data_IF_479498593058
#
_entry.id   IF_479498593058
#
_cell.length_a   1.000
_cell.length_b   1.000
_cell.length_c   1.000
_cell.angle_alpha   90.00
_cell.angle_beta   90.00
_cell.angle_gamma   90.00
#
_symmetry.space_group_name_H-M   'P 1'
#
loop_
_entity.id
_entity.type
_entity.pdbx_description
1 polymer ?
#
# COMPACT_ATOMS: atom_id res chain seq x y z
N UNK A 1 -9.26 -10.41 -2.80
CA UNK A 1 -8.60 -9.31 -2.03
C UNK A 1 -9.68 -7.86 -1.95
N UNK A 2 -10.10 -7.67 -0.92
CA UNK A 2 -10.85 -6.61 -0.61
C UNK A 2 -10.93 -5.02 -1.33
N UNK A 3 -11.76 -3.83 -1.17
CA UNK A 3 -11.53 -2.64 -1.57
C UNK A 3 -10.67 -2.27 -0.17
N UNK A 4 -9.39 -1.21 -0.70
CA UNK A 4 -8.78 -0.86 1.20
C UNK A 4 -8.94 0.59 0.79
N UNK A 5 -8.68 0.92 2.07
CA UNK A 5 -8.32 2.67 2.16
C UNK A 5 -7.30 2.26 3.71
N UNK A 6 -6.31 3.41 3.15
CA UNK A 6 -5.39 3.93 4.16
C UNK A 6 -5.32 5.26 4.55
N UNK A 7 -5.16 4.86 5.92
CA UNK A 7 -5.53 6.08 6.86
C UNK A 7 -4.26 6.60 7.16
N UNK A 8 -3.44 7.97 7.61
CA UNK A 8 -2.72 8.14 8.20
C UNK A 8 -2.75 9.33 9.00
N UNK A 9 -2.55 9.40 10.15
CA UNK A 9 -2.40 10.24 11.37
C UNK A 9 -1.69 10.77 12.17
N UNK A 10 -1.16 11.78 11.28
CA UNK A 10 0.38 12.25 11.72
C UNK A 10 0.59 13.03 13.36
N UNK A 11 -0.52 13.57 13.40
CA UNK A 11 -1.04 14.26 14.98
C UNK A 11 -1.49 13.08 15.82
N UNK A 12 -1.56 11.88 15.90
CA UNK A 12 -1.51 10.67 16.33
C UNK A 12 -0.24 10.92 18.05
N UNK A 13 -1.15 10.60 19.10
CA UNK A 13 0.34 10.20 19.96
C UNK A 13 -0.19 9.00 20.12
N UNK A 14 0.81 8.07 21.41
CA UNK A 14 1.04 7.15 21.29
C UNK A 14 -0.83 6.48 22.37
N UNK A 15 -1.04 7.68 23.24
CA UNK A 15 -2.16 7.29 23.89
C UNK A 15 -3.72 7.50 22.69
N UNK A 16 -3.01 8.32 21.81
CA UNK A 16 -4.59 8.35 20.22
C UNK A 16 -4.59 6.89 19.83
N UNK A 17 -3.73 5.62 20.14
CA UNK A 17 -3.42 4.62 19.56
C UNK A 17 -4.40 3.54 20.53
N UNK A 18 -4.12 3.78 21.88
CA UNK A 18 -4.58 2.95 22.81
C UNK A 18 -5.83 3.01 22.76
N UNK A 19 -6.54 4.43 22.87
CA UNK A 19 -7.94 4.47 22.82
C UNK A 19 -8.62 3.69 22.02
N UNK A 20 -8.35 4.20 20.57
CA UNK A 20 -8.52 3.42 19.75
C UNK A 20 -8.22 2.10 19.58
N UNK A 21 -7.49 1.34 19.91
CA UNK A 21 -7.14 -0.31 20.21
C UNK A 21 -8.39 -0.34 20.95
N UNK A 22 -8.87 0.27 22.25
CA UNK A 22 -9.56 -0.51 23.09
C UNK A 22 -11.16 0.04 22.53
N UNK A 23 -11.46 1.20 21.95
CA UNK A 23 -12.78 1.48 21.00
C UNK A 23 -12.79 0.03 19.69
N UNK A 24 -11.62 -0.10 19.59
CA UNK A 24 -12.40 -1.84 18.24
C UNK A 24 -12.67 -2.76 19.23
N UNK A 25 -11.76 -3.12 20.03
CA UNK A 25 -11.69 -4.18 21.50
C UNK A 25 -13.50 -4.08 21.79
N UNK A 26 -13.77 -3.01 22.04
CA UNK A 26 -15.30 -2.64 22.65
C UNK A 26 -16.10 -3.62 21.59
N UNK A 27 -15.89 -3.62 20.31
CA UNK A 27 -16.76 -4.29 19.28
C UNK A 27 -17.13 -5.53 18.95
N UNK A 28 -16.38 -6.24 20.22
CA UNK A 28 -16.39 -7.60 20.16
C UNK A 28 -15.32 -8.32 18.60
N UNK A 29 -14.17 -7.72 18.52
CA UNK A 29 -13.70 -8.21 16.97
C UNK A 29 -12.93 -9.45 17.46
N UNK A 30 -13.06 -10.04 16.54
CA UNK A 30 -12.17 -11.08 16.44
C UNK A 30 -10.40 -10.96 16.06
N UNK A 31 -9.94 -10.90 17.11
CA UNK A 31 -8.34 -10.37 17.23
C UNK A 31 -7.38 -11.47 16.32
N UNK A 32 -6.62 -11.03 15.02
CA UNK A 32 -6.43 -11.60 13.90
C UNK A 32 -4.42 -11.56 14.21
N UNK A 33 -4.52 -10.69 15.25
CA UNK A 33 -2.87 -10.76 15.98
C UNK A 33 -1.98 -10.14 15.43
N UNK A 34 -1.19 -10.26 15.92
CA UNK A 34 0.16 -8.81 15.49
C UNK A 34 0.19 -8.21 13.79
N UNK A 35 0.67 -7.23 13.66
CA UNK A 35 0.62 -6.96 11.69
C UNK A 35 1.49 -5.87 12.14
N UNK A 36 2.48 -5.59 11.03
CA UNK A 36 3.70 -4.90 11.18
C UNK A 36 3.94 -4.82 9.24
N UNK A 37 4.88 -3.55 9.38
CA UNK A 37 5.01 -3.36 7.89
C UNK A 37 6.66 -2.62 7.90
N UNK A 38 7.63 -3.05 6.47
CA UNK A 38 8.40 -2.07 6.66
C UNK A 38 8.60 -1.39 5.67
N UNK A 39 8.95 0.21 5.57
CA UNK A 39 8.84 1.25 4.10
C UNK A 39 10.08 1.67 4.13
N UNK A 40 10.83 1.62 3.18
CA UNK A 40 12.29 2.38 3.11
C UNK A 40 12.50 2.95 1.83
N UNK A 41 13.20 3.97 2.10
CA UNK A 41 13.15 4.86 1.09
C UNK A 41 15.16 4.71 0.50
N UNK A 42 15.20 4.39 -1.37
CA UNK A 42 16.25 4.04 -1.17
C UNK A 42 16.94 5.37 -2.30
N UNK A 43 17.78 6.30 -1.96
CA UNK A 43 17.93 7.22 -3.37
C UNK A 43 19.18 6.65 -4.04
N UNK A 44 19.22 6.84 -5.38
CA UNK A 44 19.74 6.83 -6.36
C UNK A 44 21.33 7.30 -6.51
N UNK A 45 22.67 6.15 -6.27
CA UNK A 45 24.03 7.33 -6.16
C UNK A 45 24.29 7.99 -7.10
N UNK A 46 24.40 9.35 -7.27
CA UNK A 46 24.91 10.30 -8.44
C UNK A 46 26.63 9.81 -8.86
N UNK A 47 26.89 8.97 -8.66
CA UNK A 47 28.22 8.30 -8.87
C UNK A 47 27.81 6.98 -10.39
N UNK A 48 26.69 6.79 -10.20
CA UNK A 48 26.11 5.78 -11.08
C UNK A 48 25.66 6.06 -12.48
N UNK A 49 25.67 7.57 -12.37
CA UNK A 49 24.91 7.58 -14.09
C UNK A 49 26.38 7.92 -14.48
N UNK A 50 25.79 7.38 -16.03
CA UNK A 50 26.99 7.54 -17.05
C UNK A 50 27.59 9.71 -17.42
N UNK A 51 29.13 9.46 -18.05
CA UNK A 51 29.22 10.89 -17.59
C UNK A 51 28.79 11.35 -18.61
N UNK A 52 27.98 11.19 -19.76
CA UNK A 52 27.90 11.47 -20.80
C UNK A 52 26.05 12.37 -20.66
N UNK A 53 25.75 12.44 -19.65
CA UNK A 53 24.43 12.88 -19.19
C UNK A 53 24.37 14.48 -17.84
N UNK A 54 25.83 14.42 -18.07
CA UNK A 54 26.08 16.19 -17.47
C UNK A 54 25.72 16.88 -18.62
N UNK A 55 24.60 17.04 -19.41
CA UNK A 55 25.00 18.98 -19.81
C UNK A 55 24.16 19.91 -19.36
N UNK A 56 25.45 20.26 -18.97
CA UNK A 56 25.83 21.82 -18.94
C UNK A 56 24.67 22.82 -17.78
N UNK A 57 24.24 22.30 -16.56
CA UNK A 57 24.24 23.80 -15.90
C UNK A 57 24.51 23.97 -13.73
N UNK A 58 25.73 24.80 -13.93
CA UNK A 58 26.01 24.26 -12.33
C UNK A 58 24.83 24.79 -11.14
N UNK A 59 24.21 24.04 -10.14
CA UNK A 59 24.06 24.55 -9.21
C UNK A 59 24.15 23.99 -7.74
N UNK A 60 24.92 24.19 -6.99
CA UNK A 60 25.62 23.18 -5.87
C UNK A 60 23.67 24.21 -5.13
N UNK A 61 22.99 23.56 -4.83
CA UNK A 61 21.54 23.95 -3.76
C UNK A 61 21.83 23.13 -2.72
N UNK A 62 21.60 23.87 -2.10
CA UNK A 62 20.81 22.95 -0.12
C UNK A 62 19.74 22.26 -0.66
N UNK A 63 19.65 20.63 0.23
CA UNK A 63 17.97 20.30 0.06
C UNK A 63 16.85 21.58 0.12
N UNK A 64 16.27 21.68 -1.02
CA UNK A 64 14.93 22.16 -0.77
C UNK A 64 13.93 21.05 -0.49
N UNK A 65 13.26 21.59 0.93
CA UNK A 65 11.82 20.86 1.27
C UNK A 65 11.04 21.09 -0.59
N UNK A 66 10.28 19.88 -0.39
CA UNK A 66 9.65 19.55 -1.89
C UNK A 66 8.09 19.62 -1.26
N UNK A 67 7.73 21.34 -1.59
CA UNK A 67 6.44 21.44 -1.35
C UNK A 67 5.65 22.13 -2.71
N UNK A 68 6.10 21.55 -3.82
CA UNK A 68 5.18 22.09 -4.87
C UNK A 68 5.16 20.75 -5.77
N UNK A 69 4.16 20.46 -5.97
CA UNK A 69 3.22 19.24 -7.15
C UNK A 69 3.40 19.68 -8.68
N UNK A 70 3.89 20.94 -9.21
CA UNK A 70 3.79 20.98 -10.78
C UNK A 70 5.47 20.51 -10.43
N UNK A 71 6.22 20.37 -10.34
CA UNK A 71 7.56 19.76 -10.55
C UNK A 71 7.63 18.66 -11.26
N UNK A 72 6.83 17.17 -11.13
CA UNK A 72 6.34 16.08 -11.01
C UNK A 72 6.59 15.81 -12.96
N UNK A 73 5.45 17.17 -14.09
CA UNK A 73 5.59 16.35 -14.68
C UNK A 73 6.37 16.67 -16.16
N UNK A 74 7.71 17.27 -16.01
CA UNK A 74 8.52 17.80 -17.03
C UNK A 74 10.11 16.56 -16.99
N UNK A 75 9.92 15.88 -16.04
CA UNK A 75 11.64 14.90 -16.19
C UNK A 75 11.26 13.84 -17.07
N UNK A 76 12.85 13.97 -17.93
CA UNK A 76 13.10 13.35 -18.74
C UNK A 76 13.20 11.38 -17.97
N UNK A 77 13.01 10.34 -19.17
CA UNK A 77 13.98 8.77 -18.71
C UNK A 77 15.00 9.00 -18.12
N UNK A 78 15.07 9.08 -16.72
CA UNK A 78 16.32 8.90 -16.82
C UNK A 78 16.53 9.66 -15.04
N UNK A 79 15.76 10.28 -15.06
CA UNK A 79 15.81 11.60 -13.70
C UNK A 79 15.25 10.94 -12.34
N UNK A 80 15.06 9.74 -12.08
CA UNK A 80 14.62 8.92 -10.95
C UNK A 80 15.39 9.14 -10.12
N UNK A 81 14.93 9.44 -8.65
CA UNK A 81 15.87 9.43 -7.78
C UNK A 81 15.83 9.10 -6.96
N UNK A 82 14.03 8.42 -6.66
CA UNK A 82 14.33 7.57 -5.45
C UNK A 82 13.44 6.57 -5.61
N UNK A 83 13.52 5.64 -5.31
CA UNK A 83 12.82 3.90 -5.23
C UNK A 83 12.04 3.77 -3.54
N UNK A 84 11.26 3.39 -3.83
CA UNK A 84 10.38 3.43 -2.57
C UNK A 84 10.05 1.44 -2.25
N UNK A 85 10.53 0.96 -1.31
CA UNK A 85 10.14 -0.58 -0.83
C UNK A 85 9.10 -0.64 0.28
N UNK A 86 8.54 -1.72 0.09
CA UNK A 86 7.55 -1.49 1.17
C UNK A 86 7.26 -3.37 1.62
N UNK A 87 7.16 -3.71 2.67
CA UNK A 87 7.43 -4.89 3.10
C UNK A 87 6.19 -4.99 4.03
N UNK A 88 4.83 -5.93 3.86
CA UNK A 88 3.58 -5.76 4.27
C UNK A 88 3.59 -6.87 4.73
N UNK A 89 3.22 -7.08 6.24
CA UNK A 89 3.27 -8.49 7.47
C UNK A 89 2.14 -9.51 6.52
N UNK A 90 1.03 -8.83 6.09
CA UNK A 90 -0.31 -9.93 5.34
C UNK A 90 0.46 -10.44 4.27
N UNK A 91 1.19 -9.80 3.46
CA UNK A 91 2.28 -10.62 2.47
C UNK A 91 3.48 -11.02 2.45
N UNK A 92 3.81 -12.03 3.34
CA UNK A 92 4.99 -12.50 3.49
C UNK A 92 5.64 -12.55 2.16
N UNK A 93 7.11 -12.30 2.03
CA UNK A 93 7.63 -13.08 1.22
C UNK A 93 7.74 -12.14 -0.35
N UNK A 94 6.78 -11.26 0.15
CA UNK A 94 6.25 -10.15 -0.89
C UNK A 94 7.02 -8.88 -0.82
N UNK A 95 8.02 -8.47 -1.95
CA UNK A 95 8.29 -6.55 -1.70
C UNK A 95 7.49 -5.71 -2.32
N UNK A 96 7.23 -4.89 -2.52
CA UNK A 96 7.03 -3.92 -3.20
C UNK A 96 7.94 -3.03 -3.53
N UNK A 97 7.92 -2.57 -4.94
CA UNK A 97 8.93 -1.58 -4.71
C UNK A 97 8.71 -0.76 -5.96
N UNK A 98 8.50 0.32 -5.50
CA UNK A 98 7.75 1.28 -6.31
C UNK A 98 8.74 2.62 -6.85
N UNK A 99 8.69 2.82 -8.01
CA UNK A 99 9.57 4.42 -8.66
C UNK A 99 9.11 5.68 -8.54
N UNK A 100 9.30 6.91 -8.55
CA UNK A 100 8.91 8.11 -8.27
C UNK A 100 7.61 8.37 -9.19
N UNK A 101 7.99 7.84 -10.10
CA UNK A 101 6.93 7.90 -11.63
C UNK A 101 5.67 6.81 -11.55
N UNK A 102 5.32 6.35 -10.21
CA UNK A 102 4.27 5.22 -10.35
C UNK A 102 4.54 4.11 -11.13
N UNK A 103 5.47 3.87 -11.15
CA UNK A 103 5.77 2.47 -11.46
C UNK A 103 5.70 1.04 -10.34
N UNK A 104 5.24 0.52 -10.07
CA UNK A 104 5.04 -0.27 -8.98
C UNK A 104 5.90 -2.19 -9.72
N UNK A 105 6.41 -2.83 -9.12
CA UNK A 105 6.62 -4.11 -8.88
C UNK A 105 6.30 -4.96 -7.96
N UNK A 106 6.00 -5.96 -7.80
CA UNK A 106 6.13 -6.96 -6.73
C UNK A 106 7.25 -7.67 -7.01
N UNK A 107 7.90 -8.21 -6.00
CA UNK A 107 9.09 -8.80 -5.89
C UNK A 107 8.96 -9.69 -4.96
N UNK A 108 9.61 -11.15 -4.89
CA UNK A 108 9.74 -12.14 -3.97
C UNK A 108 10.68 -12.32 -3.62
N UNK A 109 11.08 -13.22 -2.76
CA UNK A 109 12.52 -13.41 -2.43
C UNK A 109 13.54 -11.95 -1.94
N UNK A 110 14.57 -12.24 -1.57
CA UNK A 110 15.79 -11.47 -0.87
C UNK A 110 16.10 -9.99 -1.58
N UNK A 111 14.81 -9.88 -2.52
CA UNK A 111 15.78 -8.41 -3.20
C UNK A 111 16.10 -7.27 -2.01
N UNK A 112 16.05 -6.96 -1.42
CA UNK A 112 16.52 -6.59 -0.21
C UNK A 112 17.61 -6.34 0.35
N UNK A 113 18.10 -7.80 0.30
CA UNK A 113 19.47 -8.32 0.96
C UNK A 113 20.32 -7.74 -0.58
N UNK A 114 19.65 -8.14 -1.87
CA UNK A 114 20.47 -7.81 -2.69
C UNK A 114 20.75 -5.92 -3.24
N UNK A 115 20.07 -5.28 -2.88
CA UNK A 115 20.23 -3.78 -2.81
C UNK A 115 21.24 -3.81 -1.94
N UNK A 116 21.17 -4.21 -0.61
CA UNK A 116 22.26 -3.95 0.43
C UNK A 116 23.33 -4.52 0.25
N UNK A 117 23.49 -5.86 -0.79
CA UNK A 117 24.49 -6.45 -1.02
C UNK A 117 25.70 -6.13 -2.29
N UNK A 118 24.94 -6.10 -3.36
CA UNK A 118 25.41 -6.10 -4.43
C UNK A 118 24.67 -4.68 -5.25
N UNK A 119 23.71 -3.93 -4.66
CA UNK A 119 23.54 -2.63 -5.14
C UNK A 119 23.39 -1.59 -4.39
N UNK A 120 24.08 -1.55 -3.33
CA UNK A 120 24.84 -0.29 -2.56
C UNK A 120 25.80 0.63 -3.32
N UNK A 121 26.55 0.53 -4.51
CA UNK A 121 26.95 1.15 -5.44
C UNK A 121 26.00 2.34 -6.08
N UNK A 122 24.82 1.26 -6.32
CA UNK A 122 23.74 2.28 -7.49
C UNK A 122 22.84 2.93 -6.27
N UNK A 123 22.47 2.13 -4.92
CA UNK A 123 21.35 2.63 -4.39
C UNK A 123 21.79 2.79 -2.85
N UNK A 124 21.44 4.51 -2.34
CA UNK A 124 21.79 4.43 -0.62
C UNK A 124 20.52 4.25 0.08
N UNK A 125 20.56 3.29 0.88
CA UNK A 125 19.24 3.61 1.60
C UNK A 125 18.94 4.98 2.89
N UNK A 126 18.01 6.22 2.36
CA UNK A 126 18.02 7.29 3.22
C UNK A 126 17.11 7.21 4.43
N UNK A 127 16.03 6.28 4.46
CA UNK A 127 14.32 6.17 5.51
C UNK A 127 14.24 4.97 5.66
N UNK A 128 13.80 4.44 6.83
CA UNK A 128 13.56 3.34 7.40
C UNK A 128 12.45 3.75 8.36
N UNK A 129 10.84 3.72 7.59
CA UNK A 129 10.10 3.55 9.17
C UNK A 129 9.36 2.25 9.11
N UNK A 130 9.21 1.86 10.42
CA UNK A 130 8.72 0.59 10.36
C UNK A 130 7.00 0.71 11.47
N UNK A 131 6.17 0.17 11.04
CA UNK A 131 4.79 -0.09 11.46
C UNK A 131 4.81 -1.60 12.37
N UNK A 132 4.27 -1.41 13.51
CA UNK A 132 4.12 -2.17 14.66
C UNK A 132 2.46 -2.00 14.99
N UNK A 133 1.48 -3.21 15.07
CA UNK A 133 0.51 -3.03 15.74
C UNK A 133 -0.20 -4.38 15.59
N UNK A 134 -2.05 -4.32 15.71
CA UNK A 134 -2.38 -5.09 15.27
C UNK A 134 -3.61 -5.08 14.45
N UNK A 135 -4.11 -6.42 14.12
CA UNK A 135 -4.90 -6.59 12.85
C UNK A 135 -6.58 -7.20 13.65
N UNK A 136 -7.54 -6.74 12.96
CA UNK A 136 -8.37 -7.02 13.81
C UNK A 136 -9.34 -7.41 13.02
N UNK A 137 -10.56 -8.06 12.73
CA UNK A 137 -11.79 -8.95 12.23
C UNK A 137 -13.06 -7.83 12.85
N UNK A 138 -13.82 -7.61 11.98
CA UNK A 138 -15.07 -7.13 12.38
C UNK A 138 -16.48 -7.14 11.58
N UNK A 139 -17.50 -7.38 11.96
CA UNK A 139 -18.56 -7.10 11.25
C UNK A 139 -18.75 -8.78 10.63
N UNK A 140 -18.58 -9.54 11.47
CA UNK A 140 -18.75 -11.00 11.16
C UNK A 140 -17.25 -10.84 9.93
N UNK A 141 -16.40 -10.19 9.84
CA UNK A 141 -15.31 -10.89 8.63
C UNK A 141 -15.77 -10.22 7.07
N UNK A 142 -17.00 -9.33 7.37
CA UNK A 142 -17.01 -7.85 6.06
C UNK A 142 -15.81 -7.20 6.36
N UNK A 143 -15.28 -6.95 7.44
CA UNK A 143 -13.88 -5.85 7.56
C UNK A 143 -12.50 -6.54 8.49
N UNK A 144 -11.48 -6.30 7.47
CA UNK A 144 -10.06 -6.21 8.56
C UNK A 144 -9.87 -4.86 8.85
N UNK A 145 -9.25 -4.35 9.83
CA UNK A 145 -8.76 -3.30 10.33
C UNK A 145 -7.96 -3.76 10.77
N UNK A 146 -6.55 -3.27 10.60
CA UNK A 146 -5.14 -3.29 10.55
C UNK A 146 -4.59 -1.77 11.39
N UNK A 147 -4.55 -1.44 12.36
CA UNK A 147 -3.29 -0.53 13.17
C UNK A 147 -2.15 -0.99 13.89
N UNK A 148 -1.42 0.43 13.53
CA UNK A 148 -0.06 0.51 14.46
C UNK A 148 0.26 1.25 13.95
N UNK A 149 1.46 1.67 15.30
CA UNK A 149 2.56 2.62 14.98
C UNK A 149 3.55 3.10 14.01
N UNK A 150 3.54 4.43 13.33
CA UNK A 150 4.49 4.16 12.70
C UNK A 150 5.70 5.09 13.53
N UNK A 151 6.62 4.29 13.05
CA UNK A 151 8.13 4.55 13.66
C UNK A 151 9.63 4.90 12.73
N UNK A 152 9.95 6.22 12.71
CA UNK A 152 11.28 5.69 12.17
C UNK A 152 12.40 6.26 13.14
N UNK A 153 13.20 5.02 13.17
CA UNK A 153 14.49 4.68 14.18
C UNK A 153 13.92 4.65 15.30
N UNK A 154 12.93 3.84 15.70
CA UNK A 154 12.60 4.26 17.05
C UNK A 154 11.43 5.14 17.64
N UNK A 155 11.68 6.82 16.97
CA UNK A 155 10.52 7.35 17.16
C UNK A 155 9.53 7.48 16.56
N UNK A 156 8.60 7.87 17.46
CA UNK A 156 6.96 8.00 17.11
C UNK A 156 6.76 8.85 16.15
N UNK A 157 6.12 8.71 15.07
CA UNK A 157 6.13 9.45 13.71
C UNK A 157 4.15 9.86 13.67
N UNK A 158 3.43 9.23 13.78
CA UNK A 158 2.29 8.63 13.85
C UNK A 158 1.66 7.27 13.86
N UNK A 159 0.16 7.81 13.21
CA UNK A 159 -0.76 6.21 13.24
C UNK A 159 -0.80 5.95 12.25
N UNK A 160 -0.68 4.59 11.63
CA UNK A 160 -1.62 3.94 10.54
C UNK A 160 -2.65 3.18 10.32
N UNK A 161 -3.68 3.68 9.74
CA UNK A 161 -4.63 2.62 9.91
C UNK A 161 -5.43 2.24 8.68
N UNK A 162 -5.14 0.70 8.28
CA UNK A 162 -5.39 0.21 7.09
C UNK A 162 -6.92 -0.57 7.58
N UNK A 163 -8.20 -0.36 6.08
CA UNK A 163 -9.76 -0.49 6.34
C UNK A 163 -9.45 -1.34 5.70
N UNK A 164 -9.85 -3.01 5.25
CA UNK A 164 -10.22 -3.60 3.71
C UNK A 164 -11.52 -4.33 4.03
N UNK A 165 -12.10 -4.26 3.77
CA UNK A 165 -13.43 -4.75 2.74
C UNK A 165 -13.98 -5.46 2.27
N UNK A 166 -13.96 -7.22 2.85
CA UNK A 166 -13.46 -8.07 2.73
C UNK A 166 -15.07 -8.71 1.52
N UNK A 167 -14.63 -8.52 -0.05
CA UNK A 167 -15.87 -9.59 -0.98
C UNK A 167 -15.60 -10.98 -1.37
N UNK A 168 -17.01 -11.34 -0.43
CA UNK A 168 -17.51 -12.92 -0.33
C UNK A 168 -17.76 -13.45 -1.59
N UNK A 169 -16.76 -14.09 -2.04
CA UNK A 169 -17.32 -14.15 -3.34
C UNK A 169 -18.09 -15.63 -3.27
N UNK A 170 -19.61 -15.52 -3.19
CA UNK A 170 -20.38 -16.57 -3.03
C UNK A 170 -20.17 -17.57 -4.21
N UNK A 171 -19.59 -18.50 -4.32
CA UNK A 171 -19.22 -19.34 -5.38
C UNK A 171 -20.99 -20.11 -5.90
N UNK A 172 -22.07 -20.06 -4.82
CA UNK A 172 -23.03 -21.33 -5.30
C UNK A 172 -24.85 -20.06 -6.16
N UNK A 173 -23.99 -19.26 -6.98
CA UNK A 173 -25.35 -18.88 -7.19
C UNK A 173 -25.53 -19.28 -9.01
N UNK A 174 -24.63 -20.27 -9.59
CA UNK A 174 -24.62 -20.96 -10.90
C UNK A 174 -25.07 -22.35 -11.09
N UNK A 175 -26.24 -22.24 -10.23
CA UNK A 175 -27.19 -23.88 -10.71
C UNK A 175 -28.99 -23.08 -10.39
N UNK A 176 -28.98 -22.27 -11.73
CA UNK A 176 -30.55 -22.41 -11.95
C UNK A 176 -30.41 -22.23 -13.56
N UNK A 177 -30.90 -22.80 -14.46
CA UNK A 177 -31.34 -22.42 -15.73
C UNK A 177 -30.07 -22.87 -16.55
N UNK A 178 -29.96 -24.24 -17.14
CA UNK A 178 -30.21 -24.51 -18.83
C UNK A 178 -30.06 -25.92 -19.18
N UNK A 179 -30.86 -26.91 -19.13
CA UNK A 179 -30.99 -27.80 -20.20
C UNK A 179 -30.79 -27.56 -21.15
N UNK A 180 -29.64 -27.77 -22.60
CA UNK A 180 -29.79 -28.58 -23.74
C UNK A 180 -28.54 -28.92 -24.07
N UNK A 181 -28.09 -29.81 -24.96
CA UNK A 181 -27.03 -29.70 -26.40
C UNK A 181 -25.50 -29.86 -25.96
N UNK A 182 -25.22 -31.25 -26.27
CA UNK A 182 -23.26 -30.99 -25.61
C UNK A 182 -22.67 -30.98 -26.98
N UNK A 183 -21.06 -30.93 -26.29
CA UNK A 183 -20.12 -32.22 -27.20
C UNK A 183 -18.94 -31.45 -26.41
N UNK A 184 -17.84 -32.57 -26.39
CA UNK A 184 -16.93 -32.58 -25.53
C UNK A 184 -15.76 -32.03 -26.59
N UNK A 185 -14.95 -31.49 -26.29
CA UNK A 185 -13.15 -31.57 -26.63
C UNK A 185 -12.45 -30.32 -25.64
N UNK A 186 -11.17 -30.95 -24.49
CA UNK A 186 -10.18 -30.51 -24.71
C UNK A 186 -10.21 -28.88 -23.58
N UNK A 187 -9.25 -29.63 -22.06
CA UNK A 187 -8.54 -28.73 -21.20
C UNK A 187 -7.42 -27.80 -21.70
N UNK A 188 -7.10 -26.78 -21.38
CA UNK A 188 -7.29 -26.24 -20.05
C UNK A 188 -6.62 -24.64 -20.27
N UNK A 189 -6.18 -23.56 -19.44
CA UNK A 189 -6.72 -23.53 -18.17
C UNK A 189 -7.48 -22.00 -18.36
N UNK A 190 -8.69 -21.96 -17.22
CA UNK A 190 -9.27 -20.38 -17.51
C UNK A 190 -9.11 -19.85 -16.36
N UNK A 191 -8.96 -18.97 -16.68
CA UNK A 191 -8.63 -17.84 -15.83
C UNK A 191 -10.50 -17.61 -15.44
N UNK A 192 -11.22 -17.67 -14.36
CA UNK A 192 -12.35 -16.73 -14.27
C UNK A 192 -12.36 -15.48 -14.92
N UNK A 193 -13.98 -15.11 -15.35
CA UNK A 193 -13.63 -13.66 -16.08
C UNK A 193 -14.28 -12.78 -14.91
N UNK A 194 -13.60 -12.06 -14.36
CA UNK A 194 -13.42 -11.02 -13.90
C UNK A 194 -14.38 -10.10 -14.47
N UNK A 195 -15.77 -10.02 -13.99
CA UNK A 195 -16.71 -8.86 -14.42
C UNK A 195 -17.08 -7.72 -13.12
N UNK A 196 -16.77 -6.49 -13.24
CA UNK A 196 -16.24 -5.35 -12.19
C UNK A 196 -17.44 -4.89 -12.64
N UNK A 197 -18.49 -4.60 -11.33
CA UNK A 197 -19.33 -3.91 -11.10
C UNK A 197 -19.54 -3.26 -9.02
N UNK A 198 -18.34 -4.29 -8.67
CA UNK A 198 -18.31 -3.79 -7.16
C UNK A 198 -17.23 -3.07 -6.25
N UNK A 199 -16.88 -1.70 -7.48
CA UNK A 199 -15.73 -1.28 -6.86
C UNK A 199 -16.32 -0.20 -5.76
N UNK A 200 -17.05 0.81 -6.78
CA UNK A 200 -17.33 1.52 -6.41
C UNK A 200 -18.42 1.24 -4.51
N UNK A 201 -19.31 0.81 -4.73
CA UNK A 201 -19.64 0.08 -3.38
C UNK A 201 -19.51 -0.25 -1.91
N UNK A 202 -18.14 -1.13 -2.34
CA UNK A 202 -17.24 -1.28 -1.70
C UNK A 202 -16.41 -0.28 -1.01
N UNK A 203 -16.05 1.12 -2.00
CA UNK A 203 -15.05 2.00 -1.47
C UNK A 203 -16.55 2.70 -0.36
N UNK A 204 -17.77 2.76 -0.69
CA UNK A 204 -18.77 3.42 -0.11
C UNK A 204 -19.34 2.71 1.23
N UNK A 205 -18.78 1.63 1.05
CA UNK A 205 -19.07 0.63 2.41
C UNK A 205 -18.05 0.93 3.25
N UNK A 206 -16.92 0.87 2.64
CA UNK A 206 -15.39 1.42 3.58
C UNK A 206 -15.89 2.94 4.11
N UNK A 207 -16.24 3.90 3.59
CA UNK A 207 -16.47 5.41 3.66
C UNK A 207 -17.77 5.46 5.21
N UNK A 208 -18.43 4.92 4.93
CA UNK A 208 -19.60 4.79 5.96
C UNK A 208 -19.14 4.06 7.02
N UNK A 209 -18.52 2.82 7.08
CA UNK A 209 -17.69 2.13 8.01
C UNK A 209 -16.79 3.05 9.19
N UNK A 210 -15.73 3.76 8.19
CA UNK A 210 -14.82 4.84 9.09
C UNK A 210 -15.54 5.71 9.67
N UNK A 211 -16.97 6.63 9.14
CA UNK A 211 -17.65 7.49 9.59
C UNK A 211 -18.28 7.09 11.25
N UNK A 212 -19.40 5.77 10.75
CA UNK A 212 -19.79 5.25 11.87
C UNK A 212 -18.85 4.87 13.27
N UNK A 213 -17.63 4.17 13.07
CA UNK A 213 -16.94 3.90 13.87
C UNK A 213 -15.75 4.94 14.51
N UNK A 214 -16.18 6.63 14.05
CA UNK A 214 -15.18 7.60 14.05
C UNK A 214 -13.85 7.57 14.45
N UNK A 215 -13.53 6.89 13.28
CA UNK A 215 -11.87 7.10 13.16
C UNK A 215 -11.21 8.08 13.52
N UNK A 216 -10.13 7.97 13.81
CA UNK A 216 -9.26 9.34 14.26
C UNK A 216 -8.92 10.05 12.72
N UNK A 217 -9.07 11.70 12.82
CA UNK A 217 -8.80 12.63 11.93
C UNK A 217 -7.58 12.12 11.64
N UNK A 218 -7.38 12.03 9.49
CA UNK A 218 -5.98 11.79 9.26
C UNK A 218 -6.43 12.16 7.79
N UNK A 219 -5.07 11.72 7.42
CA UNK A 219 -5.37 11.95 5.66
C UNK A 219 -5.61 10.53 5.43
N UNK A 220 -6.65 10.41 4.35
CA UNK A 220 -7.15 9.12 3.74
C UNK A 220 -6.47 9.26 2.24
N UNK A 221 -6.11 8.14 2.14
CA UNK A 221 -5.26 7.78 0.48
C UNK A 221 -6.28 6.22 0.03
N UNK A 222 -7.01 6.92 -1.60
CA UNK A 222 -7.15 5.74 -1.89
C UNK A 222 -6.42 5.59 -3.10
N UNK A 223 -7.04 4.02 -3.80
CA UNK A 223 -5.96 3.80 -4.77
C UNK A 223 -7.07 3.76 -6.39
N UNK A 224 -7.21 5.35 -6.46
CA UNK A 224 -8.11 5.84 -7.46
C UNK A 224 -7.20 6.18 -9.20
N UNK A 225 -6.09 5.66 -8.79
CA UNK A 225 -5.12 5.50 -10.05
C UNK A 225 -4.88 4.40 -10.62
N UNK A 226 -6.07 3.53 -10.57
CA UNK A 226 -6.47 2.37 -11.22
C UNK A 226 -7.97 2.25 -11.30
N UNK A 227 -8.55 3.81 -11.66
CA UNK A 227 -9.73 3.09 -11.85
C UNK A 227 -10.72 1.87 -12.94
N UNK A 228 -11.38 1.17 -12.58
CA UNK A 228 -12.02 0.32 -13.41
C UNK A 228 -11.39 -1.15 -13.12
N UNK A 229 -9.87 -1.46 -12.13
CA UNK A 229 -9.36 -2.88 -12.36
C UNK A 229 -10.06 -3.27 -10.33
N UNK A 230 -9.72 -4.68 -10.71
CA UNK A 230 -10.05 -5.35 -9.70
C UNK A 230 -9.30 -4.83 -8.39
N UNK A 231 -9.56 -4.70 -7.50
CA UNK A 231 -8.40 -3.92 -5.91
C UNK A 231 -6.97 -5.51 -6.22
N UNK A 232 -5.93 -3.86 -6.26
CA UNK A 232 -4.83 -5.16 -6.28
C UNK A 232 -3.53 -4.98 -5.14
N UNK A 233 -3.08 -6.00 -4.87
CA UNK A 233 -2.02 -5.95 -3.83
C UNK A 233 -0.92 -4.62 -3.90
N UNK A 234 -0.78 -4.57 -5.14
CA UNK A 234 0.00 -3.54 -5.86
C UNK A 234 -0.42 -2.04 -5.42
N UNK A 235 -1.92 -1.94 -5.77
CA UNK A 235 -2.74 -0.53 -5.30
C UNK A 235 -2.68 -0.53 -3.77
N UNK A 236 -2.77 -1.28 -2.70
CA UNK A 236 -2.74 -1.36 -1.30
C UNK A 236 -1.01 -0.59 -1.17
N UNK A 237 -0.15 -1.38 -2.00
CA UNK A 237 1.35 -0.64 -1.12
C UNK A 237 1.39 0.89 -1.79
N UNK A 238 0.64 0.99 -2.83
CA UNK A 238 0.47 2.24 -3.25
C UNK A 238 0.24 3.63 -2.46
N UNK A 239 -0.84 3.03 -1.97
CA UNK A 239 -1.61 4.02 -0.83
C UNK A 239 -0.90 3.75 0.14
N UNK A 240 -0.14 2.78 0.59
CA UNK A 240 0.77 3.16 1.88
C UNK A 240 2.19 3.74 1.94
N UNK A 241 2.72 3.81 0.41
CA UNK A 241 3.88 4.96 -0.19
C UNK A 241 3.04 6.40 0.21
N UNK A 242 1.96 6.63 -0.81
CA UNK A 242 1.14 7.91 -0.67
C UNK A 242 1.36 8.20 0.79
N UNK A 243 0.77 7.43 1.44
CA UNK A 243 0.74 7.71 2.90
C UNK A 243 1.75 8.01 3.74
N UNK A 244 2.72 7.37 3.59
CA UNK A 244 3.82 7.49 4.46
C UNK A 244 5.29 8.50 3.56
N UNK A 245 4.93 8.70 2.58
CA UNK A 245 5.81 10.02 1.89
C UNK A 245 5.85 11.60 2.56
N UNK A 246 4.35 11.40 3.26
CA UNK A 246 3.64 12.66 3.51
C UNK A 246 3.43 13.95 2.59
N UNK A 247 2.97 14.71 3.02
CA UNK A 247 2.76 15.91 2.04
C UNK A 247 3.38 16.96 1.70
#
# INVERSE_FOLDING_TARGET
MGATIVLYVSEATPATISTFNDQLSNQLPKILGRWSFEYKIYRKNAASDPPHTKNVMGSSISAPLITDPAVLSTMKPGDEKFMYTLSLGQFPGSLFSVHDKGMGTILEGDFEEMIQTKLKSLWTQRQALKGEGYAYELDDGQFVVRVGNVLLQGLFKGMLIEVEHVTIVDNNSTLADSSFGGKQHNQAVLEPPLVGSGSGESLNKLRNFIYENNFPKGQIYLGDRFENKPFTKLQTAWQYIEALRGP
#
